data_IF_891878010485
#
_entry.id   IF_891878010485
#
_cell.length_a   1.000
_cell.length_b   1.000
_cell.length_c   1.000
_cell.angle_alpha   90.00
_cell.angle_beta   90.00
_cell.angle_gamma   90.00
#
_symmetry.space_group_name_H-M   'P 1'
#
loop_
_entity.id
_entity.type
_entity.pdbx_description
1 polymer ?
#
# COMPACT_ATOMS: atom_id res chain seq x y z
N UNK A 1 13.91 -19.74 4.32
CA UNK A 1 14.23 -18.22 4.49
C UNK A 1 15.69 -17.77 3.24
N UNK A 2 16.66 -18.63 2.96
CA UNK A 2 17.63 -18.74 1.69
C UNK A 2 17.21 -18.72 0.73
N UNK A 3 16.09 -19.12 0.28
CA UNK A 3 15.22 -19.01 -0.92
C UNK A 3 15.05 -17.44 -1.58
N UNK A 4 14.38 -16.50 -0.65
CA UNK A 4 13.89 -15.58 -0.11
C UNK A 4 14.83 -14.38 -1.01
N UNK A 5 15.98 -14.88 0.01
CA UNK A 5 17.36 -13.88 -0.33
C UNK A 5 17.46 -14.04 -1.24
N UNK A 6 17.89 -15.51 -2.20
CA UNK A 6 18.15 -15.68 -3.46
C UNK A 6 17.51 -15.15 -4.52
N UNK A 7 15.84 -14.79 -4.64
CA UNK A 7 15.09 -14.23 -5.47
C UNK A 7 15.20 -12.95 -5.32
N UNK A 8 14.93 -12.26 -4.08
CA UNK A 8 15.34 -10.66 -3.82
C UNK A 8 16.55 -10.42 -4.84
N UNK A 9 17.61 -11.22 -4.70
CA UNK A 9 19.26 -10.80 -5.64
C UNK A 9 19.00 -10.91 -7.21
N UNK A 10 18.24 -11.63 -7.72
CA UNK A 10 18.07 -11.62 -8.60
C UNK A 10 16.79 -10.75 -9.75
N UNK A 11 16.01 -9.80 -8.84
CA UNK A 11 15.24 -8.79 -9.17
C UNK A 11 15.85 -6.93 -8.99
N UNK A 12 17.44 -7.37 -8.89
CA UNK A 12 17.81 -6.19 -8.90
C UNK A 12 18.10 -4.77 -9.72
N UNK A 13 17.05 -5.28 -10.96
CA UNK A 13 16.92 -3.65 -11.57
C UNK A 13 15.87 -2.92 -11.90
N UNK A 14 14.76 -3.95 -10.77
CA UNK A 14 13.08 -3.14 -10.43
C UNK A 14 13.70 -2.57 -9.31
N UNK A 15 14.62 -3.22 -8.66
CA UNK A 15 14.31 -2.41 -6.93
C UNK A 15 14.49 -1.04 -6.41
N UNK A 16 14.63 -0.44 -7.55
CA UNK A 16 14.92 1.28 -8.09
C UNK A 16 13.35 1.36 -7.90
N UNK A 17 12.15 1.12 -9.03
CA UNK A 17 10.75 1.41 -9.24
C UNK A 17 10.09 0.74 -8.33
N UNK A 18 10.64 -0.09 -6.97
CA UNK A 18 9.58 -0.64 -5.91
C UNK A 18 10.11 0.66 -4.95
N UNK A 19 11.35 0.84 -4.72
CA UNK A 19 11.92 2.04 -3.92
C UNK A 19 11.30 3.15 -4.07
N UNK A 20 11.33 3.67 -5.21
CA UNK A 20 9.88 4.96 -5.90
C UNK A 20 8.73 4.49 -5.07
N UNK A 21 7.90 3.59 -5.33
CA UNK A 21 6.60 2.97 -4.82
C UNK A 21 6.40 3.37 -3.35
N UNK A 22 7.76 3.05 -2.97
CA UNK A 22 7.64 2.93 -1.23
C UNK A 22 8.05 4.22 -0.93
N UNK A 23 8.66 5.00 -1.57
CA UNK A 23 8.58 6.55 -1.25
C UNK A 23 7.88 7.25 -1.42
N UNK A 24 6.93 7.06 -2.69
CA UNK A 24 5.64 7.63 -3.09
C UNK A 24 4.63 7.36 -2.11
N UNK A 25 4.27 5.69 -1.40
CA UNK A 25 3.28 6.06 -0.50
C UNK A 25 3.94 6.51 0.34
N UNK A 26 5.01 6.46 1.36
CA UNK A 26 5.50 7.43 2.28
C UNK A 26 5.30 8.31 2.21
N UNK A 27 5.49 9.10 1.07
CA UNK A 27 5.11 10.66 1.17
C UNK A 27 3.96 10.70 1.30
N UNK A 28 2.96 10.02 0.68
CA UNK A 28 1.76 10.80 0.60
C UNK A 28 0.71 10.38 1.42
N UNK A 29 1.91 9.47 2.64
CA UNK A 29 0.79 8.85 4.07
C UNK A 29 1.89 10.27 5.11
N UNK A 30 2.41 10.82 4.62
CA UNK A 30 3.19 11.94 5.34
C UNK A 30 2.83 12.90 5.31
N UNK A 31 2.18 13.67 4.18
CA UNK A 31 1.27 14.25 3.54
C UNK A 31 -0.12 14.36 4.43
N UNK A 32 -0.66 13.01 4.36
CA UNK A 32 -2.23 13.05 5.26
C UNK A 32 -2.13 13.26 6.67
N UNK A 33 -1.61 12.62 7.05
CA UNK A 33 -0.66 12.90 8.33
C UNK A 33 -0.79 14.11 8.64
N UNK A 34 0.04 15.11 8.22
CA UNK A 34 0.18 16.29 7.92
C UNK A 34 -1.21 17.32 7.93
N UNK A 35 -1.71 16.78 7.10
CA UNK A 35 -2.75 17.45 6.45
C UNK A 35 -4.01 17.48 7.63
N UNK A 36 -4.24 16.02 8.11
CA UNK A 36 -4.80 15.92 9.37
C UNK A 36 -5.09 16.22 10.52
N UNK A 37 -3.20 16.66 10.82
CA UNK A 37 -3.01 17.16 12.54
C UNK A 37 -3.39 18.59 12.05
N UNK A 38 -2.88 19.53 10.80
CA UNK A 38 -2.72 20.88 10.92
C UNK A 38 -4.74 20.94 10.70
N UNK A 39 -5.11 20.68 10.10
CA UNK A 39 -6.52 20.78 10.12
C UNK A 39 -7.07 20.37 11.25
N UNK A 40 -7.20 19.44 12.07
CA UNK A 40 -7.85 19.13 13.52
C UNK A 40 -6.80 20.74 14.37
N UNK A 41 -6.28 21.09 14.25
CA UNK A 41 -5.31 22.09 15.00
C UNK A 41 -5.70 23.30 14.43
N UNK A 42 -6.28 23.84 13.49
CA UNK A 42 -6.62 24.98 12.96
C UNK A 42 -8.21 25.36 13.12
N UNK A 43 -9.26 24.38 13.00
CA UNK A 43 -9.99 24.01 14.11
C UNK A 43 -10.69 24.28 14.87
N UNK A 44 -9.42 24.10 15.89
CA UNK A 44 -9.41 24.26 17.25
C UNK A 44 -9.10 25.80 17.63
N UNK A 45 -8.17 25.90 16.67
CA UNK A 45 -7.48 27.16 17.31
C UNK A 45 -8.92 28.74 16.40
N UNK A 46 -9.27 28.25 15.15
CA UNK A 46 -10.42 29.48 14.57
C UNK A 46 -11.30 29.40 15.88
N UNK A 47 -12.00 28.21 16.25
CA UNK A 47 -12.80 28.37 17.50
C UNK A 47 -12.38 28.98 18.51
N UNK A 48 -11.25 28.52 19.32
CA UNK A 48 -10.77 29.56 20.02
C UNK A 48 -10.13 30.89 19.97
N UNK A 49 -10.08 31.53 18.78
CA UNK A 49 -10.10 33.11 18.23
C UNK A 49 -11.45 33.60 18.17
N UNK A 50 -12.21 32.65 17.95
CA UNK A 50 -13.67 33.37 17.66
C UNK A 50 -14.47 33.82 18.88
N UNK A 51 -13.95 32.65 19.50
CA UNK A 51 -14.39 33.16 20.81
C UNK A 51 -13.92 34.15 21.60
N UNK A 52 -12.76 34.25 21.59
CA UNK A 52 -12.01 35.52 21.93
C UNK A 52 -11.86 36.71 21.17
N UNK A 53 -12.47 36.42 20.00
CA UNK A 53 -12.52 37.86 19.29
C UNK A 53 -11.46 38.33 19.12
N UNK A 54 -10.39 37.40 18.58
CA UNK A 54 -9.37 37.83 17.82
C UNK A 54 -8.79 37.84 16.95
N UNK A 55 -8.13 38.32 15.93
CA UNK A 55 -7.95 38.15 14.62
C UNK A 55 -7.07 36.66 13.81
N UNK A 56 -7.41 35.65 13.47
CA UNK A 56 -5.97 34.75 13.24
C UNK A 56 -5.62 34.40 11.91
N UNK A 57 -4.47 34.60 11.53
CA UNK A 57 -4.00 34.15 10.15
C UNK A 57 -4.20 33.02 9.74
N UNK A 58 -5.28 33.13 8.53
CA UNK A 58 -5.92 32.02 8.17
C UNK A 58 -5.43 31.51 6.81
N UNK A 59 -4.38 32.33 5.90
CA UNK A 59 -3.81 32.03 5.03
C UNK A 59 -2.32 31.06 4.94
N UNK A 60 -1.87 31.00 6.35
CA UNK A 60 -0.45 29.80 6.63
C UNK A 60 -0.87 28.72 6.60
N UNK A 61 -2.19 27.89 7.56
CA UNK A 61 -2.42 26.97 7.70
C UNK A 61 -3.41 26.26 6.39
N UNK A 62 -3.75 27.40 6.31
CA UNK A 62 -4.96 27.03 4.36
C UNK A 62 -3.38 26.86 3.52
N UNK A 63 -2.43 27.44 3.56
CA UNK A 63 -1.46 26.77 2.19
C UNK A 63 -0.59 25.59 2.42
N UNK A 64 -0.54 25.49 3.92
CA UNK A 64 0.08 24.21 4.20
C UNK A 64 -0.84 22.96 3.61
N UNK A 65 -2.50 23.36 4.06
CA UNK A 65 -2.98 22.14 3.37
C UNK A 65 -3.48 21.85 2.19
N UNK A 66 -3.47 22.86 1.51
CA UNK A 66 -3.56 22.93 0.49
C UNK A 66 -1.96 22.24 -0.48
N UNK A 67 -0.86 22.66 -0.03
CA UNK A 67 0.47 22.00 -0.27
C UNK A 67 0.16 20.69 -0.21
N UNK A 68 0.00 19.85 1.13
CA UNK A 68 -0.10 18.67 1.78
C UNK A 68 -1.36 18.00 0.72
N UNK A 69 -2.19 18.55 0.45
CA UNK A 69 -3.50 18.01 -0.54
C UNK A 69 -2.86 17.65 -1.94
N UNK A 70 -1.75 18.76 -2.78
CA UNK A 70 -1.30 18.24 -3.83
C UNK A 70 -0.84 17.47 -3.70
N UNK A 71 0.68 16.95 -2.64
CA UNK A 71 1.36 16.07 -2.25
C UNK A 71 0.84 14.76 -2.10
N UNK A 72 -0.22 14.47 -1.97
CA UNK A 72 -0.82 13.65 -1.36
C UNK A 72 -1.50 12.99 -3.09
N UNK A 73 -2.36 13.59 -3.48
CA UNK A 73 -2.80 13.13 -4.67
C UNK A 73 -2.18 12.95 -5.68
N UNK A 74 -1.13 14.04 -5.64
CA UNK A 74 -0.07 13.10 -7.36
C UNK A 74 0.45 12.26 -6.23
N UNK A 75 1.57 12.18 -5.31
CA UNK A 75 1.67 10.82 -4.82
C UNK A 75 1.01 9.54 -5.04
N UNK A 76 -0.79 9.70 -4.71
CA UNK A 76 -1.05 8.50 -4.97
C UNK A 76 -1.56 8.11 -6.13
N UNK A 77 -1.50 9.32 -7.59
CA UNK A 77 -1.70 8.45 -8.76
C UNK A 77 0.06 8.16 -8.96
N UNK A 78 0.98 8.55 -8.87
CA UNK A 78 2.44 7.77 -9.54
C UNK A 78 2.53 6.61 -8.29
N UNK A 79 1.91 6.59 -6.97
CA UNK A 79 1.66 4.62 -6.79
C UNK A 79 0.88 4.12 -7.89
N UNK A 80 -0.32 4.40 -8.38
CA UNK A 80 -1.66 4.11 -8.70
C UNK A 80 -0.25 3.70 -10.56
N UNK A 81 0.05 4.62 -10.99
CA UNK A 81 0.65 4.30 -11.96
C UNK A 81 2.01 3.47 -11.66
N UNK A 82 2.35 2.95 -10.91
CA UNK A 82 3.57 1.73 -11.21
C UNK A 82 2.62 0.89 -10.58
N UNK A 83 1.64 0.82 -9.80
CA UNK A 83 1.20 -0.19 -9.66
C UNK A 83 0.44 -1.02 -10.78
N UNK A 84 -0.47 -0.01 -11.77
CA UNK A 84 -1.31 -0.04 -12.59
C UNK A 84 -0.02 -0.90 -14.35
N UNK A 85 0.99 -0.25 -14.22
CA UNK A 85 1.85 -1.12 -15.18
C UNK A 85 2.08 -2.27 -14.88
N UNK A 86 2.68 -2.23 -13.25
CA UNK A 86 2.97 -3.73 -13.06
C UNK A 86 2.14 -4.83 -13.76
N UNK A 87 0.15 -4.72 -13.11
CA UNK A 87 -0.64 -5.22 -13.58
C UNK A 87 -0.91 -5.57 -14.92
N UNK A 88 -0.91 -4.50 -15.92
CA UNK A 88 -0.99 -4.74 -17.21
C UNK A 88 0.48 -5.20 -17.79
N UNK A 89 1.43 -5.40 -17.39
CA UNK A 89 2.44 -5.91 -17.91
C UNK A 89 2.37 -7.80 -17.94
N UNK A 90 1.69 -8.06 -16.53
CA UNK A 90 0.98 -9.20 -15.91
C UNK A 90 -0.09 -9.86 -17.03
N UNK A 91 -0.83 -8.43 -17.56
CA UNK A 91 -2.03 -8.78 -18.59
C UNK A 91 -1.58 -9.36 -19.65
N UNK A 92 -0.59 -8.38 -20.19
CA UNK A 92 0.01 -8.88 -21.44
C UNK A 92 0.51 -10.11 -22.27
N UNK A 93 1.65 -10.23 -20.75
CA UNK A 93 2.19 -11.61 -20.77
C UNK A 93 1.14 -12.73 -20.59
N UNK A 94 0.22 -12.56 -19.79
CA UNK A 94 -0.88 -13.79 -19.91
C UNK A 94 -1.83 -13.85 -21.23
N UNK A 95 -1.87 -12.69 -21.91
CA UNK A 95 -2.27 -13.02 -23.22
C UNK A 95 -1.63 -13.01 -24.23
N UNK A 96 -0.55 -13.14 -24.47
CA UNK A 96 0.74 -13.62 -25.37
C UNK A 96 0.67 -15.41 -25.25
N UNK A 97 1.30 -15.66 -23.78
CA UNK A 97 1.19 -16.94 -23.30
C UNK A 97 -0.71 -18.25 -23.70
N UNK A 98 -1.51 -17.24 -23.61
CA UNK A 98 -2.79 -18.00 -24.15
C UNK A 98 -3.04 -17.66 -25.34
N UNK A 99 -2.63 -16.98 -26.25
CA UNK A 99 -2.49 -17.24 -27.56
C UNK A 99 -1.51 -18.50 -28.12
N UNK A 100 -0.38 -18.15 -27.44
CA UNK A 100 0.91 -19.10 -27.74
C UNK A 100 0.29 -20.72 -27.34
N UNK A 101 -0.61 -20.57 -26.18
CA UNK A 101 -1.03 -21.91 -25.95
C UNK A 101 -2.88 -22.54 -26.82
N UNK A 102 -3.02 -21.74 -27.55
CA UNK A 102 -4.62 -21.80 -28.11
C UNK A 102 -4.25 -21.83 -29.50
N UNK A 103 -3.27 -21.51 -29.87
CA UNK A 103 -2.57 -21.28 -31.66
C UNK A 103 -2.52 -22.76 -32.06
N UNK A 104 -1.78 -23.76 -31.25
CA UNK A 104 -0.94 -24.80 -31.79
C UNK A 104 -1.94 -25.74 -31.44
N UNK A 105 -3.00 -25.74 -30.42
CA UNK A 105 -4.13 -27.12 -30.15
C UNK A 105 -5.24 -26.99 -31.27
N UNK A 106 -5.18 -26.24 -32.17
CA UNK A 106 -5.84 -26.42 -33.03
C UNK A 106 -4.89 -27.39 -34.07
N UNK A 107 -5.90 -28.40 -34.83
CA UNK A 107 -5.79 -29.94 -34.45
C UNK A 107 -4.44 -30.67 -34.54
N UNK A 108 -4.02 -31.35 -33.91
CA UNK A 108 -3.45 -32.69 -33.96
C UNK A 108 -2.64 -33.07 -32.03
N UNK A 109 -4.39 -33.35 -31.39
CA UNK A 109 -3.77 -33.28 -29.98
C UNK A 109 -3.31 -34.30 -29.61
N UNK A 110 -2.56 -34.09 -28.51
CA UNK A 110 -2.41 -35.35 -27.39
C UNK A 110 -1.32 -34.98 -26.61
N UNK A 111 -0.57 -34.36 -26.87
CA UNK A 111 1.13 -34.25 -25.79
C UNK A 111 1.31 -33.09 -25.22
N UNK A 112 0.81 -31.68 -25.45
CA UNK A 112 0.85 -30.38 -25.16
C UNK A 112 0.96 -30.15 -23.18
N UNK A 113 0.33 -31.18 -22.57
CA UNK A 113 0.07 -30.73 -21.22
C UNK A 113 1.13 -30.42 -20.02
N UNK A 114 2.74 -30.92 -20.47
CA UNK A 114 3.90 -30.76 -19.73
C UNK A 114 5.25 -29.58 -19.88
N UNK A 115 5.04 -29.03 -21.11
CA UNK A 115 5.71 -28.08 -20.97
C UNK A 115 5.11 -26.88 -20.91
N UNK A 116 3.70 -26.63 -21.54
CA UNK A 116 2.74 -25.14 -21.06
C UNK A 116 2.78 -24.46 -19.40
N UNK A 117 2.48 -26.28 -18.82
CA UNK A 117 2.23 -25.91 -17.22
C UNK A 117 3.64 -25.77 -16.75
N UNK A 118 5.41 -26.16 -17.18
CA UNK A 118 6.08 -25.73 -16.96
C UNK A 118 6.50 -24.27 -17.11
N UNK A 119 6.49 -23.71 -17.74
CA UNK A 119 6.59 -21.88 -18.23
C UNK A 119 5.48 -21.44 -17.30
N UNK A 120 4.16 -21.73 -17.40
CA UNK A 120 3.06 -21.01 -16.54
C UNK A 120 3.57 -21.35 -15.23
N UNK A 121 4.33 -21.62 -14.88
CA UNK A 121 4.25 -22.47 -13.14
C UNK A 121 5.82 -21.05 -12.82
N UNK A 122 6.51 -20.83 -13.93
CA UNK A 122 7.48 -20.15 -13.90
C UNK A 122 7.57 -18.80 -13.37
N UNK A 123 6.46 -18.53 -14.20
CA UNK A 123 6.29 -17.07 -14.69
C UNK A 123 5.22 -17.02 -13.73
N UNK A 124 3.91 -17.95 -13.12
CA UNK A 124 3.25 -17.68 -11.84
C UNK A 124 3.76 -17.61 -10.45
N UNK A 125 4.89 -18.34 -10.64
CA UNK A 125 6.12 -18.17 -9.34
C UNK A 125 6.71 -17.36 -9.22
N UNK A 126 7.00 -16.31 -10.37
CA UNK A 126 7.63 -14.96 -10.37
C UNK A 126 6.40 -14.00 -10.02
N UNK A 127 5.49 -13.92 -10.61
CA UNK A 127 4.08 -12.97 -10.70
C UNK A 127 3.76 -12.71 -9.35
N UNK A 128 3.55 -14.01 -8.58
CA UNK A 128 3.14 -14.25 -7.04
C UNK A 128 3.98 -13.53 -6.29
N UNK A 129 5.81 -13.39 -6.54
CA UNK A 129 6.43 -13.27 -5.77
C UNK A 129 6.56 -11.27 -6.21
N UNK A 130 5.91 -11.31 -7.15
CA UNK A 130 5.86 -9.54 -7.32
C UNK A 130 4.57 -9.12 -6.57
N UNK A 131 3.81 -9.59 -6.94
CA UNK A 131 2.19 -9.45 -6.39
C UNK A 131 2.68 -9.55 -4.70
N UNK A 132 3.36 -10.34 -4.30
CA UNK A 132 3.20 -10.30 -2.68
C UNK A 132 3.73 -9.13 -2.54
N UNK A 133 4.81 -8.69 -3.39
CA UNK A 133 5.67 -7.72 -3.05
C UNK A 133 5.27 -6.58 -2.82
N UNK A 134 4.60 -6.61 -3.96
CA UNK A 134 3.65 -4.61 -4.11
C UNK A 134 2.14 -4.98 -3.03
N UNK A 135 1.50 -5.89 -3.00
CA UNK A 135 0.37 -5.54 -2.36
C UNK A 135 0.46 -6.04 -0.98
N UNK A 136 1.33 -6.77 -0.20
CA UNK A 136 1.50 -7.38 1.03
C UNK A 136 2.74 -6.49 1.41
N UNK A 137 4.10 -6.67 1.10
CA UNK A 137 5.28 -6.54 1.47
C UNK A 137 5.04 -4.81 2.03
N UNK A 138 4.68 -4.10 -0.06
CA UNK A 138 4.50 -2.60 0.44
C UNK A 138 3.94 -1.86 1.18
N UNK A 139 2.15 -2.16 1.12
CA UNK A 139 1.91 -1.74 2.56
C UNK A 139 1.57 -2.09 3.73
N UNK A 140 2.12 -3.10 4.52
CA UNK A 140 2.95 -3.26 5.88
C UNK A 140 3.72 -2.53 5.81
N UNK A 141 4.97 -2.40 5.06
CA UNK A 141 6.23 -2.00 5.56
C UNK A 141 5.48 -0.64 5.62
N UNK A 142 5.20 0.02 4.85
CA UNK A 142 4.57 1.95 4.92
C UNK A 142 3.43 1.52 6.11
N UNK A 143 3.23 1.12 6.50
CA UNK A 143 2.21 0.66 7.96
C UNK A 143 3.03 1.10 8.93
N UNK A 144 3.61 0.08 8.53
CA UNK A 144 5.11 -0.31 10.37
C UNK A 144 5.64 0.95 10.41
N UNK A 145 6.50 1.47 8.98
CA UNK A 145 6.69 3.05 8.78
C UNK A 145 6.60 3.87 9.45
N UNK A 146 5.11 4.40 8.97
CA UNK A 146 4.50 5.76 9.68
C UNK A 146 3.70 5.52 11.43
N UNK A 147 3.37 4.01 11.69
CA UNK A 147 2.95 3.59 12.64
C UNK A 147 3.64 3.49 13.79
N UNK A 148 4.79 2.93 13.96
CA UNK A 148 6.13 3.00 14.74
C UNK A 148 6.20 4.33 15.08
N UNK A 149 6.45 4.97 14.51
CA UNK A 149 7.11 6.73 14.95
C UNK A 149 6.20 7.55 15.64
N UNK A 150 5.02 7.56 15.35
CA UNK A 150 3.90 7.77 15.41
C UNK A 150 3.35 7.40 16.76
N UNK A 151 3.30 6.53 17.19
CA UNK A 151 3.14 5.34 18.57
C UNK A 151 3.97 6.31 19.30
N UNK A 152 5.13 6.10 19.12
CA UNK A 152 6.33 6.32 19.95
C UNK A 152 6.70 7.60 20.63
N UNK A 153 5.76 8.71 19.46
CA UNK A 153 5.94 9.98 19.70
C UNK A 153 4.62 10.52 20.60
N UNK A 154 3.39 9.35 20.36
CA UNK A 154 2.18 10.13 21.14
C UNK A 154 2.51 9.16 22.21
N UNK A 155 3.49 8.43 22.74
CA UNK A 155 3.55 8.01 23.66
C UNK A 155 4.25 8.09 24.48
N UNK A 156 5.33 9.27 24.08
CA UNK A 156 6.16 10.24 24.62
C UNK A 156 5.08 11.83 25.33
N UNK A 157 4.39 12.44 24.16
CA UNK A 157 3.74 13.13 24.91
C UNK A 157 2.33 12.89 25.75
N UNK A 158 1.53 11.61 25.33
CA UNK A 158 0.46 11.46 26.14
C UNK A 158 0.04 10.02 26.02
N UNK A 159 0.67 9.45 27.09
CA UNK A 159 0.48 7.86 26.95
C UNK A 159 -0.79 7.26 27.50
N UNK A 160 -1.58 7.70 27.76
CA UNK A 160 -3.39 7.49 28.16
C UNK A 160 -3.81 7.22 26.79
N UNK A 161 -3.87 8.23 25.36
CA UNK A 161 -4.09 8.23 24.41
C UNK A 161 -3.78 7.04 23.42
N UNK A 162 -2.21 7.00 23.45
CA UNK A 162 -1.37 6.32 23.18
C UNK A 162 -1.81 4.83 23.37
N UNK A 163 -2.63 4.39 24.67
CA UNK A 163 -2.72 3.35 25.08
C UNK A 163 -4.35 2.72 24.28
N UNK A 164 -4.84 3.77 24.27
CA UNK A 164 -6.50 4.10 23.42
C UNK A 164 -6.11 3.43 21.96
N UNK A 165 -5.13 4.42 21.30
CA UNK A 165 -4.90 4.10 20.06
C UNK A 165 -4.08 2.80 19.95
N UNK A 166 -3.58 1.89 20.77
CA UNK A 166 -3.02 0.78 20.60
C UNK A 166 -4.35 -0.26 20.66
N UNK A 167 -5.29 0.05 21.54
CA UNK A 167 -6.06 -1.02 21.52
C UNK A 167 -6.87 -0.88 20.88
N UNK A 168 -7.21 0.05 20.14
CA UNK A 168 -8.09 0.28 18.43
C UNK A 168 -7.68 -0.30 17.36
N UNK A 169 -6.40 0.04 17.51
CA UNK A 169 -5.10 -0.36 16.22
C UNK A 169 -5.40 -2.37 16.85
N UNK A 170 -5.20 -2.65 18.38
CA UNK A 170 -5.28 -4.11 17.82
C UNK A 170 -6.57 -4.38 17.55
N UNK A 171 -7.87 -3.72 17.72
CA UNK A 171 -9.07 -4.60 17.67
C UNK A 171 -9.46 -4.43 16.20
N UNK A 172 -8.74 -3.62 15.08
CA UNK A 172 -8.95 -3.01 13.96
C UNK A 172 -8.06 -4.19 13.64
N UNK A 173 -6.99 -4.60 13.86
CA UNK A 173 -5.84 -5.43 12.65
C UNK A 173 -6.33 -6.58 13.04
N UNK A 174 -6.81 -7.25 14.13
CA UNK A 174 -6.83 -8.28 14.99
C UNK A 174 -8.17 -8.98 15.22
N UNK A 175 -8.71 -8.16 15.74
CA UNK A 175 -10.86 -8.73 16.40
C UNK A 175 -10.97 -8.36 14.96
N UNK A 176 -10.99 -7.90 13.82
CA UNK A 176 -11.96 -7.63 12.86
C UNK A 176 -11.81 -8.70 11.74
N UNK A 177 -10.31 -9.27 11.41
CA UNK A 177 -10.23 -9.85 10.82
C UNK A 177 -10.80 -11.42 10.89
N UNK A 178 -10.26 -12.09 12.34
CA UNK A 178 -10.52 -12.83 13.45
C UNK A 178 -12.78 -13.02 13.47
N UNK A 179 -12.97 -12.35 13.23
CA UNK A 179 -14.88 -12.14 13.50
C UNK A 179 -14.89 -12.32 11.95
N UNK A 180 -14.68 -11.94 11.10
CA UNK A 180 -14.99 -12.31 9.57
C UNK A 180 -14.24 -13.36 8.87
N UNK A 181 -13.15 -13.94 9.59
CA UNK A 181 -12.49 -15.45 9.54
C UNK A 181 -13.83 -16.12 10.03
N UNK A 182 -14.12 -15.84 11.27
CA UNK A 182 -15.02 -16.56 11.78
C UNK A 182 -16.63 -16.66 11.10
N UNK A 183 -16.94 -16.22 10.33
CA UNK A 183 -18.18 -15.45 10.04
C UNK A 183 -18.46 -16.31 8.50
N UNK A 184 -17.07 -16.01 7.43
CA UNK A 184 -16.71 -16.23 6.35
C UNK A 184 -16.66 -18.16 6.34
N UNK A 185 -15.97 -18.45 7.33
CA UNK A 185 -16.04 -19.83 6.90
C UNK A 185 -17.74 -21.13 7.38
N UNK A 186 -18.54 -20.26 7.30
CA UNK A 186 -19.93 -20.99 7.19
C UNK A 186 -20.55 -20.83 5.56
N UNK A 187 -19.79 -19.97 4.26
CA UNK A 187 -20.54 -20.40 3.20
C UNK A 187 -19.62 -21.15 2.19
N UNK A 188 -18.99 -21.45 2.88
CA UNK A 188 -18.27 -22.41 1.91
C UNK A 188 -18.35 -24.27 1.66
#
# INVERSE_FOLDING_TARGET
MKTFWRLLRMHRPQAGWLLLGLLLSLLTLLANVVLMATSGWFIAAMGLAGVAGITMNYFTPAAIIRACAIVRTTGRYGERLVTHDATLRILSHLRVWLYEVLEPLSPAGLWQEQSSRLLSRFTADIDTLDNFYLRILLPMAVALLALLPFSAWLWAEAPRLALVEAALLLAAGLLFPWLLARRGGRAG
#
